data_IF_726693234884
#
_entry.id   IF_726693234884
#
_cell.length_a   1.000
_cell.length_b   1.000
_cell.length_c   1.000
_cell.angle_alpha   90.00
_cell.angle_beta   90.00
_cell.angle_gamma   90.00
#
_symmetry.space_group_name_H-M   'P 1'
#
loop_
_entity.id
_entity.type
_entity.pdbx_description
1 polymer ?
#
# COMPACT_ATOMS: atom_id res chain seq x y z
N UNK A 1 -1.48 17.51 7.09
CA UNK A 1 -1.14 16.88 6.64
C UNK A 1 -0.96 16.84 4.82
N UNK A 2 -0.42 16.40 3.74
CA UNK A 2 -0.88 16.63 2.84
C UNK A 2 -1.62 14.84 2.43
N UNK A 3 -2.52 14.99 1.79
CA UNK A 3 -3.75 13.83 1.59
C UNK A 3 -4.42 13.55 3.08
N UNK A 4 -4.57 14.37 4.08
CA UNK A 4 -5.45 13.93 4.90
C UNK A 4 -6.81 14.22 4.71
N UNK A 5 -7.14 14.68 3.92
CA UNK A 5 -8.56 14.94 3.15
C UNK A 5 -9.31 14.01 2.88
N UNK A 6 -7.96 13.14 2.04
CA UNK A 6 -8.66 12.37 0.91
C UNK A 6 -8.43 10.91 1.53
N UNK A 7 -7.46 10.75 2.22
CA UNK A 7 -6.82 8.98 2.68
C UNK A 7 -8.08 8.04 3.73
N UNK A 8 -8.94 9.24 4.32
CA UNK A 8 -9.59 8.84 4.79
C UNK A 8 -11.23 8.30 4.21
N UNK A 9 -11.59 8.73 2.92
CA UNK A 9 -11.85 8.65 1.91
C UNK A 9 -11.78 7.56 1.49
N UNK A 10 -10.66 6.66 0.90
CA UNK A 10 -9.99 6.06 0.13
C UNK A 10 -10.15 4.73 0.62
N UNK A 11 -10.75 3.50 0.01
CA UNK A 11 -10.42 2.09 0.07
C UNK A 11 -9.05 1.67 0.70
N UNK A 12 -8.61 2.04 -0.84
CA UNK A 12 -7.01 1.31 -0.88
C UNK A 12 -5.92 2.61 -1.06
N UNK A 13 -5.05 2.72 -0.75
CA UNK A 13 -3.40 3.65 -1.24
C UNK A 13 -2.86 2.73 -2.10
N UNK A 14 -2.97 2.80 -2.83
CA UNK A 14 -1.39 2.81 -4.30
C UNK A 14 -0.55 3.70 -4.45
N UNK A 15 0.62 2.80 -4.15
CA UNK A 15 1.94 4.04 -4.25
C UNK A 15 3.23 3.35 -4.32
N UNK A 16 4.36 4.15 -4.04
CA UNK A 16 6.14 3.74 -4.13
C UNK A 16 6.10 3.12 -3.01
N UNK A 17 5.69 3.80 -1.74
CA UNK A 17 6.32 3.07 -0.71
C UNK A 17 7.37 4.50 -0.04
N UNK A 18 7.38 6.24 -0.51
CA UNK A 18 7.84 6.86 0.55
C UNK A 18 7.07 7.06 1.95
N UNK A 19 8.12 7.08 2.88
CA UNK A 19 8.04 7.02 4.43
C UNK A 19 6.52 7.62 4.74
N UNK A 20 6.74 8.91 3.89
CA UNK A 20 5.57 10.24 4.24
C UNK A 20 4.07 9.49 4.12
N UNK A 21 3.77 8.78 3.16
CA UNK A 21 2.66 8.25 1.94
C UNK A 21 2.48 7.00 2.88
N UNK A 22 3.32 6.15 3.17
CA UNK A 22 2.99 5.24 4.54
C UNK A 22 2.66 5.53 5.47
N UNK A 23 3.22 5.98 6.18
CA UNK A 23 2.33 6.75 7.29
C UNK A 23 1.73 7.71 7.63
N UNK A 24 1.35 7.95 6.28
CA UNK A 24 -0.25 9.23 6.27
C UNK A 24 -1.47 7.38 5.64
N UNK A 25 -0.93 6.70 5.29
CA UNK A 25 -2.23 5.96 5.08
C UNK A 25 -2.02 4.85 6.39
N UNK A 26 -1.16 4.74 6.94
CA UNK A 26 -1.47 3.93 8.36
C UNK A 26 -1.98 4.68 9.21
N UNK A 27 -1.83 6.15 9.46
CA UNK A 27 -2.91 7.17 10.26
C UNK A 27 -4.21 7.29 9.86
N UNK A 28 -4.33 7.28 8.55
CA UNK A 28 -5.79 7.24 7.69
C UNK A 28 -6.54 5.66 8.23
N UNK A 29 -5.65 4.46 8.60
CA UNK A 29 -6.69 3.04 8.52
C UNK A 29 -6.80 3.08 7.40
N UNK A 30 -5.62 2.96 6.24
CA UNK A 30 -5.88 2.57 4.99
C UNK A 30 -5.54 1.85 4.38
N UNK A 31 -5.83 0.71 3.93
CA UNK A 31 -4.83 -0.84 3.46
C UNK A 31 -4.18 -0.12 2.30
N UNK A 32 -2.78 -0.56 1.45
CA UNK A 32 -1.87 -0.02 0.93
C UNK A 32 -1.28 -0.86 -0.12
N UNK A 33 -1.11 -0.87 -0.97
CA UNK A 33 -0.34 -1.80 -2.33
C UNK A 33 1.27 -1.11 -2.26
N UNK A 34 2.02 -1.58 -1.99
CA UNK A 34 3.50 -0.67 -2.15
C UNK A 34 3.99 -1.11 -3.24
N UNK A 35 4.39 -0.46 -3.81
CA UNK A 35 4.92 -0.50 -5.31
C UNK A 35 6.69 0.22 -5.73
N UNK A 36 7.53 -0.65 -4.88
CA UNK A 36 8.67 -0.09 -4.50
C UNK A 36 9.41 -0.14 -5.49
N UNK A 37 10.14 1.09 -5.93
CA UNK A 37 11.04 1.82 -6.91
C UNK A 37 12.79 1.64 -6.80
N UNK A 38 12.58 1.99 -5.82
CA UNK A 38 14.21 2.46 -5.10
C UNK A 38 14.29 2.99 -3.76
N UNK A 39 15.64 3.12 -3.07
CA UNK A 39 15.77 3.53 -2.04
C UNK A 39 15.44 2.88 -1.09
N UNK A 40 14.64 3.42 0.09
CA UNK A 40 13.82 2.62 1.22
C UNK A 40 12.73 2.27 0.87
N UNK A 41 12.03 2.52 0.17
CA UNK A 41 10.75 1.74 -0.44
C UNK A 41 11.05 0.63 -0.63
N UNK A 42 12.07 -0.79 -0.68
CA UNK A 42 11.31 -1.75 -0.18
C UNK A 42 11.39 -2.11 1.13
N UNK A 43 12.51 -1.39 2.21
CA UNK A 43 11.93 -1.58 3.27
C UNK A 43 11.02 -1.69 4.01
N UNK A 44 10.14 -0.25 3.43
CA UNK A 44 8.87 0.10 4.13
C UNK A 44 7.91 -0.99 3.30
N UNK A 45 8.20 -1.37 2.42
CA UNK A 45 7.02 -2.18 1.57
C UNK A 45 7.04 -4.03 2.41
N UNK A 46 8.13 -4.08 2.91
CA UNK A 46 8.17 -4.85 3.93
C UNK A 46 7.72 -4.77 5.25
N UNK A 47 7.75 -3.45 5.57
CA UNK A 47 7.43 -3.56 7.02
C UNK A 47 6.01 -3.37 7.41
N UNK A 48 5.07 -2.82 6.09
CA UNK A 48 3.59 -2.78 5.48
C UNK A 48 3.13 -4.28 5.62
N UNK A 49 3.91 -4.94 5.13
CA UNK A 49 3.73 -6.67 4.72
C UNK A 49 3.37 -7.19 6.22
N UNK A 50 4.34 -7.39 6.77
CA UNK A 50 4.97 -7.68 8.00
C UNK A 50 3.79 -7.39 9.19
N UNK A 51 3.75 -6.42 8.90
CA UNK A 51 2.35 -6.06 10.04
C UNK A 51 1.23 -5.92 9.73
N UNK A 52 0.88 -6.75 8.40
CA UNK A 52 0.06 -7.16 8.18
C UNK A 52 -1.57 -6.05 7.56
N UNK A 53 -1.11 -4.61 6.90
CA UNK A 53 -1.42 -3.60 6.90
C UNK A 53 -1.46 -3.09 5.30
N UNK A 54 -0.91 -3.86 4.69
CA UNK A 54 -0.95 -4.22 3.22
C UNK A 54 -0.43 -4.89 2.72
N UNK A 55 -0.32 -4.79 1.22
CA UNK A 55 0.52 -6.19 0.14
C UNK A 55 2.01 -5.11 -0.62
N UNK A 56 2.88 -5.88 -0.91
CA UNK A 56 3.63 -5.33 -2.10
C UNK A 56 3.76 -5.96 -3.01
N UNK A 57 3.68 -4.91 -4.37
CA UNK A 57 4.52 -6.19 -5.73
C UNK A 57 5.73 -5.28 -6.49
N UNK A 58 6.19 -6.01 -6.98
CA UNK A 58 7.35 -5.26 -8.21
C UNK A 58 6.29 -5.58 -9.37
N UNK A 59 7.60 -3.97 -10.08
CA UNK A 59 6.54 -3.72 -11.14
C UNK A 59 7.49 -4.26 -12.14
N UNK A 60 8.34 -5.17 -12.18
CA UNK A 60 8.52 -6.25 -13.28
C UNK A 60 8.22 -7.00 -13.53
N UNK A 61 7.07 -7.41 -12.52
CA UNK A 61 6.29 -8.58 -12.38
C UNK A 61 4.76 -8.20 -12.30
N UNK A 62 4.34 -7.02 -12.49
CA UNK A 62 3.49 -6.06 -12.33
C UNK A 62 2.40 -6.77 -14.15
N UNK A 63 1.30 -7.35 -13.00
CA UNK A 63 0.17 -7.17 -14.95
C UNK A 63 -1.04 -6.81 -14.57
N UNK A 64 -2.29 -6.74 -14.85
CA UNK A 64 -3.30 -5.87 -14.49
C UNK A 64 -4.12 -7.33 -13.56
N UNK A 65 -3.70 -8.43 -14.44
CA UNK A 65 -3.69 -10.10 -13.23
C UNK A 65 -3.59 -9.67 -11.71
N UNK A 66 -2.40 -9.34 -11.84
CA UNK A 66 -1.93 -9.23 -10.70
C UNK A 66 -2.34 -8.22 -10.01
N UNK A 67 -2.06 -7.11 -10.55
CA UNK A 67 -3.06 -5.86 -9.55
C UNK A 67 -4.56 -6.00 -8.99
N UNK A 68 -5.05 -6.62 -9.82
CA UNK A 68 -6.52 -7.06 -9.64
C UNK A 68 -7.04 -8.01 -8.35
N UNK A 69 -5.95 -9.17 -8.40
CA UNK A 69 -5.75 -9.77 -7.60
C UNK A 69 -5.66 -9.15 -5.74
N UNK A 70 -4.57 -8.59 -6.00
CA UNK A 70 -3.95 -7.78 -4.82
C UNK A 70 -4.76 -6.91 -4.10
N UNK A 71 -5.75 -5.97 -5.17
CA UNK A 71 -6.46 -5.13 -4.52
C UNK A 71 -8.00 -5.78 -4.44
N UNK A 72 -8.67 -7.21 -4.70
CA UNK A 72 -9.57 -7.62 -4.66
C UNK A 72 -9.07 -8.21 -2.77
N UNK A 73 -7.94 -8.45 -2.84
CA UNK A 73 -7.78 -9.02 -1.11
C UNK A 73 -7.16 -8.18 -0.05
N UNK A 74 -6.79 -6.59 -0.51
CA UNK A 74 -7.16 -5.73 0.31
C UNK A 74 -8.34 -5.37 0.53
N UNK A 75 -9.40 -5.19 -0.38
CA UNK A 75 -10.82 -4.60 -0.44
C UNK A 75 -11.71 -5.72 0.71
N UNK A 76 -11.54 -7.19 0.63
CA UNK A 76 -11.94 -7.89 1.24
C UNK A 76 -11.80 -8.16 2.97
N UNK A 77 -10.94 -7.25 3.43
CA UNK A 77 -11.11 -7.07 4.71
C UNK A 77 -9.76 -8.22 6.06
N UNK A 78 -9.31 -8.58 4.73
CA UNK A 78 -8.10 -9.70 5.18
C UNK A 78 -6.76 -8.96 5.82
N UNK A 79 -6.74 -7.97 6.01
CA UNK A 79 -5.77 -7.05 6.03
C UNK A 79 -6.40 -6.34 7.10
N UNK A 80 -5.51 -6.41 8.30
CA UNK A 80 -5.84 -5.61 9.83
C UNK A 80 -4.81 -5.06 10.51
#
# INVERSE_FOLDING_TARGET
MRHGWLLPRCAVAIHHGGIGTVLAALRAQVPQLVLPLAYDQPFWASCVKDLNVGDSADLDHLSVVVLARKLQRLLRDEVR
#
